data_IF_523583707076
#
_entry.id   IF_523583707076
#
_cell.length_a   1.000
_cell.length_b   1.000
_cell.length_c   1.000
_cell.angle_alpha   90.00
_cell.angle_beta   90.00
_cell.angle_gamma   90.00
#
_symmetry.space_group_name_H-M   'P 1'
#
loop_
_entity.id
_entity.type
_entity.pdbx_description
1 polymer ?
#
# COMPACT_ATOMS: atom_id res chain seq x y z
N UNK A 1 1.68 19.47 13.34
CA UNK A 1 1.00 19.12 12.60
C UNK A 1 0.32 17.49 12.41
N UNK A 2 -0.45 17.10 12.88
CA UNK A 2 -0.80 16.32 14.00
C UNK A 2 -0.71 14.37 13.77
N UNK A 3 0.53 14.37 14.04
CA UNK A 3 1.04 12.82 13.62
C UNK A 3 -0.15 11.51 13.65
N UNK A 4 -1.57 11.78 14.26
CA UNK A 4 -2.32 10.86 14.60
C UNK A 4 -3.36 10.77 13.51
N UNK A 5 -3.23 11.93 12.59
CA UNK A 5 -3.82 12.16 11.43
C UNK A 5 -3.36 11.38 10.23
N UNK A 6 -1.98 11.27 9.95
CA UNK A 6 -1.12 11.03 9.12
C UNK A 6 -0.70 9.05 9.40
N UNK A 7 -1.20 8.84 10.22
CA UNK A 7 -0.89 7.75 11.00
C UNK A 7 -2.20 7.00 10.84
N UNK A 8 -3.85 7.20 10.32
CA UNK A 8 -4.65 6.85 10.60
C UNK A 8 -5.30 6.69 8.80
N UNK A 9 -5.20 8.13 7.99
CA UNK A 9 -4.99 8.02 7.27
C UNK A 9 -5.45 6.77 5.90
N UNK A 10 -4.23 5.82 6.23
CA UNK A 10 -4.80 5.02 4.79
C UNK A 10 -5.48 3.91 5.25
N UNK A 11 -6.22 3.33 6.69
CA UNK A 11 -6.63 2.57 6.92
C UNK A 11 -8.29 3.45 7.09
N UNK A 12 -8.42 4.33 7.19
CA UNK A 12 -9.31 5.67 7.38
C UNK A 12 -9.85 5.65 5.14
N UNK A 13 -9.00 5.72 5.15
CA UNK A 13 -9.20 5.90 3.44
C UNK A 13 -9.39 4.40 2.77
N UNK A 14 -8.86 3.76 3.16
CA UNK A 14 -9.45 1.89 2.47
C UNK A 14 -10.71 1.35 2.90
N UNK A 15 -11.07 1.82 4.67
CA UNK A 15 -12.24 1.61 4.83
C UNK A 15 -13.15 2.32 4.22
N UNK A 16 -13.43 3.31 3.69
CA UNK A 16 -14.06 4.65 3.08
C UNK A 16 -14.30 3.61 1.26
N UNK A 17 -13.47 3.81 1.10
CA UNK A 17 -13.65 3.02 -0.26
C UNK A 17 -14.01 1.56 -0.42
N UNK A 18 -13.75 0.47 0.81
CA UNK A 18 -14.34 -0.50 1.04
C UNK A 18 -15.74 -0.60 1.11
N UNK A 19 -16.12 -0.02 1.91
CA UNK A 19 -17.77 0.88 2.31
C UNK A 19 -18.42 1.64 1.58
N UNK A 20 -17.75 2.14 0.63
CA UNK A 20 -18.59 2.72 -0.93
C UNK A 20 -18.40 1.55 -2.00
N UNK A 21 -17.38 0.22 -1.74
CA UNK A 21 -17.74 -0.63 -3.10
C UNK A 21 -18.81 -1.83 -2.51
N UNK A 22 -18.88 -1.54 -0.70
CA UNK A 22 -20.00 -2.79 -0.35
C UNK A 22 -21.48 -2.25 -0.88
N UNK A 23 -21.74 -0.83 -0.10
CA UNK A 23 -22.87 -0.37 -0.54
C UNK A 23 -23.77 0.04 -1.57
N UNK A 24 -22.81 0.31 -2.84
CA UNK A 24 -23.19 1.02 -4.28
C UNK A 24 -22.79 -0.15 -5.26
N UNK A 25 -21.86 -0.43 -5.15
CA UNK A 25 -20.92 -0.95 -6.56
C UNK A 25 -21.45 -2.68 -5.77
N UNK A 26 -21.71 -3.24 -5.08
CA UNK A 26 -22.09 -5.21 -5.12
C UNK A 26 -22.79 -5.22 -6.09
N UNK A 27 -24.20 -4.06 -6.42
CA UNK A 27 -24.78 -5.08 -7.65
C UNK A 27 -24.30 -5.09 -9.01
N UNK A 28 -23.56 -4.56 -9.51
CA UNK A 28 -23.46 -4.16 -10.09
C UNK A 28 -22.23 -5.09 -11.30
N UNK A 29 -22.53 -5.87 -11.95
CA UNK A 29 -21.62 -7.25 -12.22
C UNK A 29 -20.17 -6.88 -13.01
N UNK A 30 -19.04 -7.37 -12.25
CA UNK A 30 -17.78 -7.07 -12.19
C UNK A 30 -17.37 -7.59 -13.87
N UNK A 31 -17.01 -6.47 -14.51
CA UNK A 31 -16.53 -6.44 -15.95
C UNK A 31 -15.46 -7.26 -16.30
N UNK A 32 -15.62 -7.85 -17.44
CA UNK A 32 -14.79 -8.66 -17.67
C UNK A 32 -12.92 -8.26 -18.05
N UNK A 33 -12.94 -7.13 -18.22
CA UNK A 33 -11.54 -6.80 -18.05
C UNK A 33 -11.10 -6.67 -16.77
N UNK A 34 -11.16 -7.54 -15.63
CA UNK A 34 -10.86 -7.63 -14.30
C UNK A 34 -9.55 -8.10 -14.10
N UNK A 35 -9.48 -9.14 -15.47
CA UNK A 35 -7.42 -9.52 -15.89
C UNK A 35 -6.63 -8.40 -15.79
N UNK A 36 -7.23 -7.85 -16.36
CA UNK A 36 -6.06 -6.19 -17.03
C UNK A 36 -5.91 -5.53 -15.81
N UNK A 37 -7.11 -5.06 -14.81
CA UNK A 37 -7.11 -4.80 -13.53
C UNK A 37 -6.19 -5.44 -12.14
N UNK A 38 -5.93 -6.89 -12.43
CA UNK A 38 -5.25 -7.81 -11.51
C UNK A 38 -3.81 -7.41 -12.07
N UNK A 39 -3.47 -7.60 -13.53
CA UNK A 39 -2.17 -6.99 -14.45
C UNK A 39 -1.67 -6.01 -14.10
N UNK A 40 -2.29 -4.86 -13.71
CA UNK A 40 -1.44 -3.77 -13.71
C UNK A 40 -1.59 -3.43 -12.05
N UNK A 41 -1.92 -3.84 -11.60
CA UNK A 41 -1.89 -4.49 -10.01
C UNK A 41 -0.65 -4.84 -9.24
N UNK A 42 -0.70 -6.25 -10.29
CA UNK A 42 0.70 -6.65 -10.04
C UNK A 42 1.81 -5.99 -10.41
N UNK A 43 1.89 -5.18 -11.51
CA UNK A 43 2.78 -4.20 -11.92
C UNK A 43 3.27 -3.26 -11.01
N UNK A 44 2.44 -2.48 -10.71
CA UNK A 44 2.89 -1.37 -9.70
C UNK A 44 2.74 -1.55 -8.36
N UNK A 45 1.98 -3.03 -7.99
CA UNK A 45 2.78 -2.98 -6.44
C UNK A 45 4.43 -4.02 -6.55
N UNK A 46 5.08 -4.34 -7.74
CA UNK A 46 6.33 -4.64 -7.80
C UNK A 46 7.04 -3.41 -8.07
N UNK A 47 6.45 -2.60 -8.99
CA UNK A 47 7.94 -1.41 -9.23
C UNK A 47 6.94 -0.86 -7.29
N UNK A 48 6.55 -0.15 -6.47
CA UNK A 48 6.36 0.01 -5.34
C UNK A 48 7.55 -0.64 -4.52
N UNK A 49 7.28 -2.04 -4.49
CA UNK A 49 8.28 -2.38 -3.88
C UNK A 49 9.45 -2.49 -3.76
N UNK A 50 10.09 -2.73 -5.15
CA UNK A 50 11.49 -2.06 -5.77
C UNK A 50 12.30 -0.93 -5.20
N UNK A 51 10.93 0.18 -5.20
CA UNK A 51 11.03 1.11 -5.08
C UNK A 51 11.53 1.82 -3.46
N UNK A 52 10.22 0.92 -2.69
CA UNK A 52 10.44 1.53 -1.19
C UNK A 52 11.95 0.26 -0.35
N UNK A 53 12.02 -0.51 -1.34
CA UNK A 53 13.79 -1.36 -0.95
C UNK A 53 14.58 -0.21 -0.96
N UNK A 54 14.39 0.31 -2.02
CA UNK A 54 15.85 0.89 -2.44
C UNK A 54 15.87 2.43 -1.94
N UNK A 55 14.81 3.07 -1.49
CA UNK A 55 14.27 4.03 -0.26
C UNK A 55 15.25 3.66 1.20
N UNK A 56 14.68 2.50 1.36
CA UNK A 56 15.01 1.79 2.93
C UNK A 56 16.40 1.69 2.62
N UNK A 57 17.29 1.51 1.54
CA UNK A 57 18.81 0.72 1.69
C UNK A 57 19.63 2.47 1.37
N UNK A 58 18.80 3.20 1.01
CA UNK A 58 19.37 5.01 0.81
C UNK A 58 19.47 5.36 2.61
N UNK A 59 17.94 5.16 3.35
CA UNK A 59 18.09 5.79 4.21
C UNK A 59 18.98 4.86 5.65
N UNK A 60 19.16 3.53 4.95
CA UNK A 60 20.94 3.10 5.69
C UNK A 60 21.76 3.85 5.40
N UNK A 61 22.11 4.20 4.34
CA UNK A 61 23.69 4.71 3.71
C UNK A 61 23.77 5.96 4.90
N UNK A 62 22.48 6.35 4.20
CA UNK A 62 22.39 8.36 5.45
C UNK A 62 22.63 7.98 6.43
N UNK A 63 22.54 6.96 7.20
CA UNK A 63 22.62 6.84 8.86
C UNK A 63 23.76 7.52 9.98
N UNK A 64 24.65 7.95 9.19
CA UNK A 64 25.82 8.96 9.46
C UNK A 64 25.11 10.59 9.71
N UNK A 65 24.11 11.01 9.63
CA UNK A 65 24.26 12.51 9.62
C UNK A 65 23.48 13.03 10.73
N UNK A 66 23.75 13.98 11.08
CA UNK A 66 23.03 14.08 12.62
C UNK A 66 21.67 14.20 12.86
N UNK A 67 21.07 14.38 11.50
CA UNK A 67 19.41 14.42 11.51
C UNK A 67 19.05 13.21 11.74
N UNK A 68 19.51 11.79 11.38
CA UNK A 68 18.75 10.46 11.26
C UNK A 68 19.44 10.04 12.59
N UNK A 69 20.79 10.79 13.02
CA UNK A 69 21.06 10.16 14.70
C UNK A 69 19.85 10.87 15.75
N UNK A 70 19.64 12.10 15.52
CA UNK A 70 18.50 12.56 16.06
C UNK A 70 16.81 12.13 15.53
N UNK A 71 16.57 11.41 14.46
CA UNK A 71 15.21 10.60 14.40
C UNK A 71 15.54 9.54 15.26
N UNK A 72 16.51 9.00 15.00
CA UNK A 72 16.91 7.52 16.36
C UNK A 72 16.64 8.13 18.06
N UNK A 73 17.23 8.77 18.09
CA UNK A 73 17.04 9.38 19.07
C UNK A 73 15.54 9.80 19.57
N UNK A 74 14.82 10.19 18.96
CA UNK A 74 13.67 10.43 19.13
C UNK A 74 12.66 9.03 19.03
N UNK A 75 13.25 7.42 18.90
CA UNK A 75 12.73 6.48 18.48
C UNK A 75 12.04 6.75 17.09
N UNK A 76 12.10 7.10 16.54
CA UNK A 76 11.25 7.65 14.63
C UNK A 76 11.76 6.87 14.05
N UNK A 77 13.31 6.40 14.32
CA UNK A 77 13.53 5.57 13.04
C UNK A 77 13.06 4.51 12.72
N UNK A 78 13.02 3.68 14.06
CA UNK A 78 12.25 2.37 13.85
C UNK A 78 11.05 2.14 13.38
N UNK A 79 9.84 3.30 13.81
CA UNK A 79 9.13 3.12 13.20
C UNK A 79 8.65 3.64 11.58
N UNK A 80 9.72 4.52 11.28
CA UNK A 80 9.79 4.86 10.10
C UNK A 80 9.82 3.29 9.10
N UNK A 81 11.10 2.55 9.52
CA UNK A 81 11.38 1.33 8.97
C UNK A 81 10.53 0.24 9.01
N UNK A 82 9.45 -0.14 9.95
CA UNK A 82 7.97 -0.66 10.20
C UNK A 82 7.32 -0.30 9.08
N UNK A 83 7.07 1.24 9.15
CA UNK A 83 6.46 1.81 7.83
C UNK A 83 6.50 1.14 6.48
N UNK A 84 8.24 1.16 6.14
CA UNK A 84 8.29 0.56 5.23
C UNK A 84 7.90 -0.94 4.54
N UNK A 85 8.13 -1.06 5.58
CA UNK A 85 8.18 -2.97 5.89
C UNK A 85 6.52 -3.23 5.39
N UNK A 86 5.87 -2.79 6.37
CA UNK A 86 4.52 -2.58 6.21
C UNK A 86 3.63 -2.38 5.21
N UNK A 87 4.50 -1.11 4.25
CA UNK A 87 3.77 -0.76 2.94
C UNK A 87 4.31 -1.70 1.87
N UNK A 88 5.53 -2.53 2.18
CA UNK A 88 6.47 -3.91 1.41
C UNK A 88 5.02 -4.72 1.63
N UNK A 89 4.89 -5.75 2.40
CA UNK A 89 3.94 -6.34 2.41
C UNK A 89 2.28 -6.29 2.19
N UNK A 90 1.93 -5.07 2.57
CA UNK A 90 0.42 -4.80 1.44
C UNK A 90 0.45 -5.17 0.10
N UNK A 91 1.77 -4.54 -0.57
CA UNK A 91 1.72 -4.51 -1.93
C UNK A 91 2.25 -6.07 -2.09
N UNK A 92 2.74 -6.82 -1.50
CA UNK A 92 2.94 -8.25 -2.15
C UNK A 92 1.63 -9.09 -1.75
N UNK A 93 1.14 -9.02 -0.39
CA UNK A 93 -0.22 -9.23 -0.19
C UNK A 93 -1.37 -9.14 -1.95
N UNK A 94 -1.33 -8.19 -2.44
CA UNK A 94 -1.68 -7.15 -2.93
C UNK A 94 -1.66 -8.18 -4.33
N UNK A 95 -0.47 -8.09 -4.84
CA UNK A 95 0.44 -8.71 -6.10
C UNK A 95 0.13 -10.48 -5.91
N UNK A 96 0.20 -10.78 -4.79
CA UNK A 96 -0.28 -12.34 -4.93
C UNK A 96 -1.97 -12.68 -4.85
N UNK A 97 -2.49 -11.70 -3.90
CA UNK A 97 -3.97 -11.61 -4.56
C UNK A 97 -4.41 -11.76 -6.04
N UNK A 98 -3.83 -10.58 -6.43
CA UNK A 98 -4.19 -10.32 -8.09
C UNK A 98 -3.22 -11.26 -9.04
N UNK A 99 -2.47 -11.96 -8.54
CA UNK A 99 -1.98 -13.07 -9.62
C UNK A 99 -2.59 -14.39 -9.07
N UNK A 100 -3.67 -14.64 -8.21
CA UNK A 100 -4.27 -15.47 -7.85
C UNK A 100 -6.11 -15.27 -8.26
N UNK A 101 -5.57 -13.93 -8.93
CA UNK A 101 -7.19 -13.74 -9.47
C UNK A 101 -7.11 -13.94 -10.68
N UNK A 102 -6.10 -14.02 -11.17
CA UNK A 102 -5.87 -13.85 -12.42
C UNK A 102 -5.58 -15.58 -12.96
N UNK A 103 -5.64 -16.34 -12.03
CA UNK A 103 -5.38 -17.93 -12.38
C UNK A 103 -6.86 -18.45 -11.95
N UNK A 104 -7.22 -17.94 -11.18
CA UNK A 104 -9.01 -18.18 -11.09
C UNK A 104 -10.05 -17.54 -12.20
N UNK A 105 -9.77 -18.06 -13.17
CA UNK A 105 -11.30 -17.76 -14.38
C UNK A 105 -12.32 -18.28 -14.31
N UNK A 106 -13.07 -18.31 -13.23
CA UNK A 106 -14.03 -19.04 -13.22
C UNK A 106 -15.23 -18.17 -13.30
N UNK A 107 -15.81 -18.94 -14.50
CA UNK A 107 -17.04 -18.74 -15.11
C UNK A 107 -18.03 -19.88 -14.72
N UNK A 108 -19.10 -19.51 -14.55
CA UNK A 108 -20.11 -18.63 -13.51
C UNK A 108 -19.45 -17.79 -12.83
N UNK A 109 -19.55 -16.71 -12.38
CA UNK A 109 -19.03 -15.77 -11.53
C UNK A 109 -19.90 -16.28 -9.73
N UNK A 110 -19.26 -16.95 -9.07
CA UNK A 110 -19.85 -17.61 -8.02
C UNK A 110 -20.20 -15.94 -6.85
N UNK A 111 -20.96 -15.70 -6.25
CA UNK A 111 -21.55 -14.03 -5.60
C UNK A 111 -20.18 -14.38 -4.35
N UNK A 112 -19.38 -15.43 -3.62
CA UNK A 112 -18.38 -15.27 -2.80
C UNK A 112 -17.28 -14.43 -3.63
N UNK A 113 -17.05 -14.12 -4.98
CA UNK A 113 -16.17 -13.41 -5.70
C UNK A 113 -16.41 -12.37 -5.64
N UNK A 114 -17.50 -11.30 -5.57
CA UNK A 114 -17.91 -10.25 -4.91
C UNK A 114 -17.42 -9.68 -3.68
N UNK A 115 -17.20 -10.41 -2.70
CA UNK A 115 -16.64 -10.34 -1.05
C UNK A 115 -15.63 -10.20 -1.29
N UNK A 116 -14.48 -11.17 -1.94
CA UNK A 116 -13.17 -11.33 -2.24
C UNK A 116 -12.81 -10.57 -3.34
N UNK A 117 -13.42 -9.60 -4.27
CA UNK A 117 -12.89 -8.23 -4.89
C UNK A 117 -12.92 -7.01 -4.04
N UNK A 118 -14.23 -7.04 -3.37
CA UNK A 118 -13.78 -6.12 -2.46
C UNK A 118 -12.84 -5.60 -1.14
N UNK A 119 -12.23 -7.17 -0.84
CA UNK A 119 -11.66 -7.19 0.44
C UNK A 119 -9.89 -7.15 -0.73
N UNK A 120 -9.93 -7.32 -2.20
CA UNK A 120 -9.19 -6.82 -3.10
C UNK A 120 -8.55 -5.33 -3.31
N UNK A 121 -9.38 -5.01 -3.45
CA UNK A 121 -9.71 -3.10 -3.36
C UNK A 121 -9.06 -2.81 -2.17
N UNK A 122 -9.99 -3.32 -0.82
CA UNK A 122 -9.36 -2.85 0.33
C UNK A 122 -7.49 -3.07 0.40
N UNK A 123 -7.20 -4.07 0.22
CA UNK A 123 -5.96 -4.23 0.12
C UNK A 123 -4.96 -3.40 -0.86
N UNK A 124 -6.03 -3.11 -1.45
CA UNK A 124 -4.86 -2.22 -3.15
C UNK A 124 -4.90 -1.20 -2.42
N UNK A 125 -5.71 -0.32 -1.86
CA UNK A 125 -6.00 0.84 -1.29
C UNK A 125 -5.15 1.34 0.09
N UNK A 126 -5.38 0.14 0.55
CA UNK A 126 -4.69 0.45 2.12
C UNK A 126 -2.82 0.47 1.29
N UNK A 127 -2.38 -0.56 0.44
CA UNK A 127 -1.13 -0.51 -0.37
C UNK A 127 -0.48 0.56 -0.93
N UNK A 128 -1.68 1.18 -1.31
CA UNK A 128 -1.13 2.57 -2.31
C UNK A 128 -1.30 3.59 -0.80
N UNK A 129 -2.01 4.18 -0.54
CA UNK A 129 -1.84 4.94 1.12
C UNK A 129 -0.81 4.68 2.01
N UNK A 130 -0.50 3.05 2.28
CA UNK A 130 0.69 3.05 2.93
C UNK A 130 2.02 3.51 2.05
N UNK A 131 2.05 3.59 0.65
CA UNK A 131 3.01 3.94 0.13
C UNK A 131 3.41 5.28 -0.50
N UNK A 132 2.05 5.71 -0.26
CA UNK A 132 2.21 7.22 -0.14
C UNK A 132 2.34 7.62 1.13
N UNK A 133 2.18 7.49 2.09
CA UNK A 133 2.87 7.87 3.70
C UNK A 133 4.37 7.73 3.34
N UNK A 134 4.84 6.47 2.55
CA UNK A 134 6.05 6.41 3.20
C UNK A 134 7.32 7.39 2.28
N UNK A 135 6.68 7.48 0.89
CA UNK A 135 6.90 8.69 0.26
C UNK A 135 7.38 10.11 0.77
N UNK A 136 6.39 10.62 1.02
CA UNK A 136 5.93 11.32 1.71
C UNK A 136 7.04 12.11 3.33
N UNK A 137 7.20 10.88 3.90
CA UNK A 137 7.76 10.92 5.30
C UNK A 137 9.11 11.08 5.03
N UNK A 138 9.51 10.20 3.55
CA UNK A 138 10.70 10.15 3.26
C UNK A 138 11.46 11.59 2.77
N UNK A 139 10.71 12.07 1.95
CA UNK A 139 10.71 13.47 1.52
C UNK A 139 10.63 14.08 2.25
N UNK A 140 10.23 14.65 3.15
CA UNK A 140 10.40 15.18 4.52
C UNK A 140 11.82 15.26 5.19
N UNK A 141 12.18 14.09 5.06
CA UNK A 141 13.25 13.69 6.04
C UNK A 141 14.57 14.02 4.86
N UNK A 142 14.46 14.13 3.41
CA UNK A 142 15.26 14.27 2.92
C UNK A 142 15.62 15.56 2.23
N UNK A 143 14.64 16.44 2.38
CA UNK A 143 14.36 18.01 2.69
C UNK A 143 15.20 18.85 3.67
N UNK A 144 14.70 18.24 4.63
CA UNK A 144 15.44 18.61 5.77
C UNK A 144 17.11 18.35 5.55
N UNK A 145 17.31 17.19 4.85
CA UNK A 145 18.88 16.57 5.07
C UNK A 145 20.25 17.49 4.30
N UNK A 146 19.30 18.22 3.39
CA UNK A 146 19.82 18.87 2.33
C UNK A 146 20.06 19.92 2.76
#
# INVERSE_FOLDING_TARGET
MNAIVEKWYPLAAAIIICGCYFFYFRKYPIPDTINNLYNIAVSISAISVGFLATSKSILFTIYDRKIIQWIKSAGLYDSLVDYMMAAIHYCFILSIMSAIGLLINMKPMPEWYSYAFGLWLFIGTAALCSCYRVIHIFSKILRQAT
#
